data_IF_147499361229
#
_entry.id   IF_147499361229
#
_cell.length_a   1.000
_cell.length_b   1.000
_cell.length_c   1.000
_cell.angle_alpha   90.00
_cell.angle_beta   90.00
_cell.angle_gamma   90.00
#
_symmetry.space_group_name_H-M   'P 1'
#
loop_
_entity.id
_entity.type
_entity.pdbx_description
1 polymer ?
#
# COMPACT_ATOMS: atom_id res chain seq x y z
N UNK A 1 -13.44 -7.09 -16.44
CA UNK A 1 -12.90 -5.76 -15.15
C UNK A 1 -12.60 -6.58 -13.94
N UNK A 2 -11.71 -6.82 -13.76
CA UNK A 2 -10.94 -7.55 -12.96
C UNK A 2 -11.68 -6.86 -11.39
N UNK A 3 -11.79 -5.46 -11.00
CA UNK A 3 -11.74 -4.79 -9.94
C UNK A 3 -13.43 -5.50 -9.67
N UNK A 4 -14.39 -5.98 -10.59
CA UNK A 4 -15.74 -6.62 -9.33
C UNK A 4 -15.25 -7.81 -8.55
N UNK A 5 -14.47 -8.24 -8.50
CA UNK A 5 -13.99 -9.20 -7.22
C UNK A 5 -12.67 -9.03 -6.34
N UNK A 6 -13.03 -7.74 -5.55
CA UNK A 6 -12.24 -7.26 -4.95
C UNK A 6 -10.90 -8.24 -4.29
N UNK A 7 -11.60 -8.97 -3.30
CA UNK A 7 -10.84 -9.64 -2.92
C UNK A 7 -9.98 -10.61 -3.99
N UNK A 8 -9.73 -11.11 -5.05
CA UNK A 8 -9.65 -11.36 -6.17
C UNK A 8 -8.10 -10.23 -7.13
N UNK A 9 -8.56 -9.36 -6.70
CA UNK A 9 -7.80 -8.29 -7.47
C UNK A 9 -7.01 -7.70 -6.31
N UNK A 10 -6.95 -7.82 -4.80
CA UNK A 10 -6.05 -7.50 -3.76
C UNK A 10 -4.94 -8.71 -4.03
N UNK A 11 -5.60 -9.72 -3.95
CA UNK A 11 -4.83 -11.31 -3.05
C UNK A 11 -3.71 -11.59 -4.92
N UNK A 12 -4.59 -11.54 -5.93
CA UNK A 12 -3.86 -12.09 -6.98
C UNK A 12 -2.71 -11.03 -7.59
N UNK A 13 -3.31 -9.66 -7.82
CA UNK A 13 -2.68 -8.53 -8.17
C UNK A 13 -1.70 -7.56 -7.84
N UNK A 14 -2.89 -7.07 -7.30
CA UNK A 14 -1.99 -5.95 -5.91
C UNK A 14 -1.12 -6.06 -5.05
N UNK A 15 -1.58 -6.87 -3.98
CA UNK A 15 0.08 -7.30 -3.39
C UNK A 15 1.11 -8.03 -3.94
N UNK A 16 1.18 -8.80 -5.01
CA UNK A 16 2.09 -9.51 -5.34
C UNK A 16 2.90 -8.66 -6.71
N UNK A 17 2.35 -7.80 -7.05
CA UNK A 17 2.96 -6.16 -7.69
C UNK A 17 3.90 -6.07 -6.58
N UNK A 18 3.25 -5.49 -5.73
CA UNK A 18 3.83 -4.48 -4.87
C UNK A 18 5.24 -4.79 -4.05
N UNK A 19 4.96 -6.43 -3.86
CA UNK A 19 5.89 -6.53 -2.88
C UNK A 19 7.03 -7.74 -3.51
N UNK A 20 6.96 -7.59 -5.52
CA UNK A 20 7.74 -8.19 -6.36
C UNK A 20 8.94 -7.52 -5.83
N UNK A 21 10.40 -8.14 -5.71
CA UNK A 21 11.89 -7.20 -5.74
C UNK A 21 11.80 -6.55 -7.04
N UNK A 22 11.36 -7.19 -8.03
CA UNK A 22 11.46 -6.41 -9.48
C UNK A 22 10.16 -5.50 -9.94
N UNK A 23 9.17 -4.97 -9.19
CA UNK A 23 8.52 -3.80 -8.92
C UNK A 23 8.88 -2.56 -9.42
N UNK A 24 9.18 -1.94 -10.61
CA UNK A 24 9.30 -0.99 -11.23
C UNK A 24 7.88 0.60 -10.37
N UNK A 25 9.03 1.30 -10.02
CA UNK A 25 8.16 2.91 -9.68
C UNK A 25 6.59 2.97 -10.41
N UNK A 26 7.20 3.01 -11.72
CA UNK A 26 6.55 3.32 -12.94
C UNK A 26 4.88 2.27 -12.87
N UNK A 27 5.16 0.73 -12.66
CA UNK A 27 4.55 -0.22 -12.73
C UNK A 27 3.72 -0.25 -11.10
N UNK A 28 3.73 0.32 -10.09
CA UNK A 28 3.59 0.70 -9.13
C UNK A 28 2.21 1.55 -9.11
N UNK A 29 2.99 2.86 -9.94
CA UNK A 29 1.96 4.46 -10.28
C UNK A 29 0.88 3.96 -11.08
N UNK A 30 0.80 2.68 -12.37
CA UNK A 30 -0.18 2.40 -12.78
C UNK A 30 -1.14 1.73 -12.52
N UNK A 31 -0.84 0.80 -11.11
CA UNK A 31 -1.65 -0.07 -11.05
C UNK A 31 -2.43 0.79 -9.93
N UNK A 32 -1.33 1.80 -9.03
CA UNK A 32 -2.47 2.43 -8.22
C UNK A 32 -3.35 3.89 -8.71
N UNK A 33 -3.21 3.89 -9.82
CA UNK A 33 -3.88 4.52 -10.99
C UNK A 33 -5.41 4.27 -11.00
N UNK A 34 -5.36 2.79 -11.31
CA UNK A 34 -6.50 2.20 -11.35
C UNK A 34 -7.84 1.61 -10.15
N UNK A 35 -6.52 1.98 -8.96
CA UNK A 35 -7.24 1.64 -7.62
C UNK A 35 -7.88 3.30 -7.06
N UNK A 36 -6.81 4.25 -7.59
CA UNK A 36 -7.80 5.53 -7.49
C UNK A 36 -8.56 6.07 -7.74
N UNK A 37 -9.03 5.19 -9.12
CA UNK A 37 -9.85 5.44 -10.31
C UNK A 37 -11.45 4.46 -10.06
N UNK A 38 -10.97 3.05 -9.31
CA UNK A 38 -12.23 2.26 -9.07
C UNK A 38 -12.58 2.93 -7.63
N UNK A 39 -13.92 2.08 -7.44
CA UNK A 39 -14.39 2.06 -5.68
C UNK A 39 -14.13 0.58 -5.29
N UNK A 40 -13.59 0.65 -4.29
CA UNK A 40 -13.61 -0.58 -3.89
C UNK A 40 -13.72 -0.91 -1.93
N UNK A 41 -14.50 -1.77 -1.70
CA UNK A 41 -15.00 -1.77 -0.32
C UNK A 41 -13.74 -1.64 0.44
N UNK A 42 -14.18 -0.92 1.80
CA UNK A 42 -13.00 -0.21 2.52
C UNK A 42 -12.61 -1.06 3.64
N UNK A 43 -13.26 -2.56 3.53
CA UNK A 43 -12.51 -3.57 4.55
C UNK A 43 -11.32 -4.39 3.77
N UNK A 44 -11.57 -4.78 2.16
CA UNK A 44 -10.65 -5.47 1.35
C UNK A 44 -9.33 -4.20 1.36
N UNK A 45 -9.68 -3.19 1.03
CA UNK A 45 -8.40 -2.12 1.41
C UNK A 45 -7.78 -1.61 2.31
N UNK A 46 -8.34 -1.91 3.80
CA UNK A 46 -7.60 -1.75 5.00
C UNK A 46 -7.08 -2.69 5.32
N UNK A 47 -7.39 -4.38 5.31
CA UNK A 47 -6.68 -5.58 5.13
C UNK A 47 -5.13 -5.42 4.42
N UNK A 48 -5.54 -4.86 3.05
CA UNK A 48 -4.17 -4.64 2.21
C UNK A 48 -2.98 -3.75 2.67
N UNK A 49 -3.79 -2.74 3.23
CA UNK A 49 -2.95 -2.09 3.96
C UNK A 49 -2.24 -2.08 5.03
N UNK A 50 -3.05 -3.16 6.02
CA UNK A 50 -2.29 -3.04 7.22
C UNK A 50 -0.94 -4.45 6.59
N UNK A 51 -1.93 -5.13 6.01
CA UNK A 51 -0.20 -5.66 5.19
C UNK A 51 0.59 -5.18 4.16
N UNK A 52 0.77 -4.19 3.67
CA UNK A 52 1.42 -3.14 3.43
C UNK A 52 2.47 -2.75 4.47
N UNK A 53 1.84 -1.93 5.32
CA UNK A 53 2.20 -1.74 6.67
C UNK A 53 3.28 -2.86 7.09
N UNK A 54 2.75 -3.59 7.47
CA UNK A 54 3.84 -5.06 8.02
C UNK A 54 5.45 -5.33 7.68
N UNK A 55 5.11 -4.74 6.48
CA UNK A 55 6.07 -5.38 5.00
C UNK A 55 7.71 -4.06 5.41
N UNK A 56 7.57 -3.66 6.31
CA UNK A 56 8.00 -2.63 7.24
C UNK A 56 9.67 -3.64 7.48
N UNK A 57 11.17 -2.47 7.07
CA UNK A 57 12.13 -3.27 6.87
C UNK A 57 12.74 -3.42 6.23
N UNK A 58 13.67 -4.55 6.58
CA UNK A 58 14.81 -4.93 5.23
C UNK A 58 14.02 -5.59 3.95
N UNK A 59 12.52 -6.00 3.84
CA UNK A 59 12.39 -6.08 3.19
C UNK A 59 10.88 -4.92 2.31
N UNK A 60 11.33 -3.70 3.00
CA UNK A 60 10.53 -2.66 2.57
C UNK A 60 10.29 -2.77 0.73
N UNK A 61 9.85 -2.41 -0.02
CA UNK A 61 9.57 -2.47 -1.22
C UNK A 61 10.50 -0.59 -1.39
N UNK A 62 10.47 -0.14 -0.97
CA UNK A 62 10.26 1.69 -0.55
C UNK A 62 9.49 2.43 -1.46
N UNK A 63 9.60 2.59 -2.48
CA UNK A 63 8.69 3.99 -3.06
C UNK A 63 7.35 2.74 -3.42
N UNK A 64 7.54 2.29 -4.04
CA UNK A 64 6.70 1.39 -4.68
C UNK A 64 5.50 0.96 -3.15
N UNK A 65 5.91 0.89 -2.86
CA UNK A 65 4.74 0.49 -0.74
C UNK A 65 4.11 2.15 -0.91
N UNK A 66 5.03 2.63 -0.34
CA UNK A 66 4.65 4.10 -0.10
C UNK A 66 3.94 4.90 -1.28
N UNK A 67 3.82 4.76 -2.27
CA UNK A 67 2.64 5.20 -3.43
C UNK A 67 1.47 3.98 -2.81
N UNK A 68 1.22 3.05 -3.06
CA UNK A 68 0.13 2.39 -2.18
C UNK A 68 -0.35 2.79 -1.30
N UNK A 69 0.28 2.84 -0.22
CA UNK A 69 -0.31 3.42 0.87
C UNK A 69 -0.81 5.24 0.97
N UNK A 70 -0.37 5.97 -0.03
CA UNK A 70 -0.64 7.14 -0.36
C UNK A 70 -2.15 7.41 -1.26
N UNK A 71 -2.18 5.97 -2.09
CA UNK A 71 -3.56 6.03 -2.70
C UNK A 71 -4.23 5.34 -2.13
N UNK A 72 -4.52 4.79 -1.20
CA UNK A 72 -5.17 4.23 -0.20
C UNK A 72 -5.62 5.05 0.76
N UNK A 73 -4.64 6.03 1.35
CA UNK A 73 -5.13 7.22 2.19
C UNK A 73 -5.94 8.19 1.91
N UNK A 74 -5.73 8.70 0.43
CA UNK A 74 -6.17 9.20 -0.68
C UNK A 74 -7.60 8.86 -1.08
N UNK A 75 -8.47 7.70 -0.72
CA UNK A 75 -9.47 7.20 -0.95
C UNK A 75 -10.30 8.23 0.51
N UNK A 76 -10.03 8.54 1.10
CA UNK A 76 -10.38 9.12 2.34
C UNK A 76 -11.86 8.12 2.91
N UNK A 77 -11.43 7.23 3.31
CA UNK A 77 -12.11 5.82 3.49
C UNK A 77 -12.08 6.29 5.75
N UNK A 78 -13.39 5.73 5.83
CA UNK A 78 -12.95 5.49 7.42
C UNK A 78 -12.14 3.76 7.44
N UNK A 79 -10.99 4.76 8.17
CA UNK A 79 -10.58 3.05 8.01
C UNK A 79 -10.99 2.37 9.32
N UNK A 80 -10.66 1.54 9.75
CA UNK A 80 -10.90 0.70 11.22
C UNK A 80 -9.57 0.91 11.61
N UNK A 81 -9.68 1.49 13.13
CA UNK A 81 -8.41 1.38 14.06
C UNK A 81 -7.38 0.60 14.14
N UNK A 82 -7.69 -0.33 13.96
CA UNK A 82 -6.43 -1.46 13.49
C UNK A 82 -5.67 -1.03 11.63
N UNK A 83 -6.09 -0.59 11.14
CA UNK A 83 -5.11 -0.43 10.20
C UNK A 83 -4.83 1.19 10.35
N UNK A 84 -5.17 2.30 10.98
CA UNK A 84 -4.35 3.30 11.64
C UNK A 84 -3.52 3.05 12.47
N UNK A 85 -3.29 2.43 13.64
CA UNK A 85 -2.66 2.06 14.36
C UNK A 85 -1.14 1.04 13.63
N UNK A 86 -1.46 0.36 12.69
CA UNK A 86 -0.28 -0.25 11.35
C UNK A 86 0.27 0.65 10.87
N UNK A 87 -0.49 1.71 10.52
CA UNK A 87 0.10 2.63 9.74
C UNK A 87 1.03 3.41 10.86
N UNK A 88 0.34 3.87 11.90
CA UNK A 88 1.79 4.97 12.74
C UNK A 88 3.03 3.53 13.01
N UNK A 89 2.53 2.37 13.69
CA UNK A 89 3.42 1.77 13.39
C UNK A 89 4.98 1.51 12.79
N UNK A 90 4.24 1.52 11.11
CA UNK A 90 5.49 1.26 10.04
C UNK A 90 5.65 2.94 10.03
N UNK A 91 5.52 4.36 10.30
CA UNK A 91 5.62 5.19 10.45
C UNK A 91 7.11 5.55 11.79
N UNK A 92 6.47 4.71 12.54
CA UNK A 92 7.26 4.88 14.11
C UNK A 92 8.89 3.89 13.86
N UNK A 93 8.90 2.75 13.23
CA UNK A 93 9.31 2.37 12.38
C UNK A 93 11.21 2.67 11.90
N UNK A 94 11.02 4.14 10.91
CA UNK A 94 11.88 5.04 10.61
C UNK A 94 12.37 6.06 11.32
N UNK A 95 12.18 5.79 12.60
CA UNK A 95 11.92 6.53 13.55
C UNK A 95 14.01 7.05 13.56
N UNK A 96 14.93 5.70 13.78
CA UNK A 96 15.83 5.40 13.98
C UNK A 96 16.70 5.04 12.66
N UNK A 97 16.00 5.43 11.46
CA UNK A 97 16.94 5.11 10.00
C UNK A 97 17.24 6.62 9.32
N UNK A 98 18.69 6.53 9.64
CA UNK A 98 19.61 7.89 9.41
C UNK A 98 19.37 7.88 7.58
N UNK A 99 18.64 7.35 7.05
CA UNK A 99 18.55 6.93 5.42
C UNK A 99 17.75 8.70 5.10
N UNK A 100 18.49 9.36 4.02
CA UNK A 100 17.81 10.29 3.13
C UNK A 100 16.41 9.62 2.71
N UNK A 101 15.34 9.81 2.87
CA UNK A 101 13.98 9.34 2.42
C UNK A 101 13.40 9.84 1.39
N UNK A 102 13.22 9.29 -0.07
CA UNK A 102 13.40 9.89 -1.39
C UNK A 102 11.87 10.52 -1.19
N UNK A 103 11.91 11.92 -1.67
CA UNK A 103 9.91 12.49 -1.80
C UNK A 103 8.74 11.86 -2.11
N UNK A 104 8.73 10.66 -2.02
CA UNK A 104 7.75 9.61 -2.42
C UNK A 104 7.25 8.77 -0.97
N UNK A 105 8.13 8.97 -0.02
CA UNK A 105 7.82 8.57 1.37
C UNK A 105 6.73 9.54 1.71
#
# INVERSE_FOLDING_TARGET
>A
AATFKPAAWFKGIFLPLIICPTCTIREAVIVCSVLSKCSLPVLHSAAALVRLCQLSGYSWPGPTASIAIRTIINKKYSLPTRAVTAVVDHYKGFIPDEREMPVLW
#
